data_IF_686685882090
#
_entry.id   IF_686685882090
#
_cell.length_a   1.000
_cell.length_b   1.000
_cell.length_c   1.000
_cell.angle_alpha   90.00
_cell.angle_beta   90.00
_cell.angle_gamma   90.00
#
_symmetry.space_group_name_H-M   'P 1'
#
loop_
_entity.id
_entity.type
_entity.pdbx_description
1 polymer ?
#
# COMPACT_ATOMS: atom_id res chain seq x y z
N UNK A 1 34.11 -34.17 20.05
CA UNK A 1 32.52 -34.36 19.69
C UNK A 1 32.23 -32.98 18.93
N UNK A 2 32.65 -32.12 17.68
CA UNK A 2 32.62 -31.71 16.44
C UNK A 2 32.27 -32.36 15.18
N UNK A 3 31.68 -32.20 14.53
CA UNK A 3 31.41 -32.82 13.12
C UNK A 3 29.99 -34.18 13.16
N UNK A 4 28.83 -33.37 13.74
CA UNK A 4 27.40 -33.59 13.82
C UNK A 4 26.52 -32.40 13.77
N UNK A 5 26.96 -31.55 12.64
CA UNK A 5 26.50 -30.45 12.17
C UNK A 5 26.47 -30.99 10.50
N UNK A 6 26.41 -32.15 10.16
CA UNK A 6 26.12 -32.50 8.99
C UNK A 6 25.01 -32.65 8.00
N UNK A 7 24.77 -31.84 6.81
CA UNK A 7 23.84 -31.78 5.91
C UNK A 7 22.41 -30.80 6.26
N UNK A 8 22.00 -30.14 7.01
CA UNK A 8 21.96 -29.08 6.70
C UNK A 8 21.81 -28.20 5.65
N UNK A 9 21.63 -28.84 4.86
CA UNK A 9 22.33 -27.68 3.48
C UNK A 9 22.02 -25.83 3.54
N UNK A 10 22.95 -25.18 3.26
CA UNK A 10 22.71 -23.91 3.41
C UNK A 10 21.82 -23.32 2.76
N UNK A 11 21.52 -23.90 1.70
CA UNK A 11 20.48 -23.43 0.75
C UNK A 11 19.54 -23.31 1.36
N UNK A 12 19.03 -24.82 1.83
CA UNK A 12 17.67 -24.64 2.59
C UNK A 12 17.64 -23.75 3.63
N UNK A 13 18.35 -23.36 4.19
CA UNK A 13 18.28 -22.60 5.52
C UNK A 13 17.92 -21.19 4.91
N UNK A 14 18.80 -20.75 3.48
CA UNK A 14 18.52 -19.46 2.95
C UNK A 14 17.09 -19.45 2.65
N UNK A 15 16.52 -20.64 1.57
CA UNK A 15 15.16 -20.23 0.93
C UNK A 15 14.51 -20.75 2.42
N UNK A 16 14.30 -21.08 3.43
CA UNK A 16 13.42 -20.78 4.76
C UNK A 16 13.71 -19.17 5.35
N UNK A 17 14.56 -18.47 5.12
CA UNK A 17 14.90 -16.95 5.62
C UNK A 17 14.21 -16.29 4.74
N UNK A 18 14.44 -16.70 3.31
CA UNK A 18 13.58 -16.19 2.31
C UNK A 18 12.19 -16.26 2.35
N UNK A 19 11.69 -17.53 2.50
CA UNK A 19 10.54 -17.64 2.82
C UNK A 19 9.41 -16.72 3.86
N UNK A 20 10.38 -16.98 4.79
CA UNK A 20 9.52 -16.03 6.04
C UNK A 20 9.98 -14.34 6.00
N UNK A 21 10.72 -13.95 5.06
CA UNK A 21 11.14 -12.44 4.63
C UNK A 21 10.04 -12.18 4.09
N UNK A 22 9.95 -12.99 2.90
CA UNK A 22 8.22 -12.51 2.13
C UNK A 22 7.29 -12.55 2.92
N UNK A 23 7.01 -14.22 3.48
CA UNK A 23 5.66 -14.03 4.15
C UNK A 23 5.47 -12.55 5.55
N UNK A 24 6.76 -11.89 5.93
CA UNK A 24 6.45 -10.70 6.80
C UNK A 24 6.28 -9.38 6.17
N UNK A 25 6.91 -9.36 4.72
CA UNK A 25 6.41 -8.80 3.62
C UNK A 25 5.15 -8.30 3.04
N UNK A 26 4.51 -9.54 2.65
CA UNK A 26 3.50 -9.65 2.70
C UNK A 26 2.25 -9.59 3.48
N UNK A 27 2.52 -9.77 4.66
CA UNK A 27 1.49 -9.70 5.59
C UNK A 27 1.24 -8.81 6.16
N UNK A 28 2.67 -7.84 6.58
CA UNK A 28 2.65 -6.56 7.13
C UNK A 28 2.81 -5.26 6.46
N UNK A 29 4.39 -5.52 6.05
CA UNK A 29 4.25 -4.44 5.27
C UNK A 29 3.97 -4.34 3.61
N UNK A 30 3.30 -4.92 3.22
CA UNK A 30 2.17 -4.78 2.00
C UNK A 30 1.22 -4.03 2.45
N UNK A 31 0.51 -4.73 2.91
CA UNK A 31 -1.02 -3.42 3.34
C UNK A 31 -0.63 -2.49 3.74
N UNK A 32 0.09 -2.46 4.17
CA UNK A 32 0.56 -0.82 4.92
C UNK A 32 0.66 0.23 3.91
N UNK A 33 1.32 -0.28 2.50
CA UNK A 33 1.67 0.32 1.52
C UNK A 33 0.23 0.32 0.50
N UNK A 34 -0.47 -0.72 0.33
CA UNK A 34 -1.39 -0.87 -0.42
C UNK A 34 -2.64 -0.11 -0.34
N UNK A 35 -2.97 0.28 0.65
CA UNK A 35 -3.83 1.44 1.66
C UNK A 35 -3.49 2.33 1.06
N UNK A 36 -2.16 3.22 1.46
CA UNK A 36 -1.62 4.11 1.03
C UNK A 36 -1.66 4.61 -0.64
N UNK A 37 -1.52 3.31 -1.20
CA UNK A 37 -0.99 3.36 -3.04
C UNK A 37 -2.77 3.56 -3.39
N UNK A 38 -3.29 3.06 -3.05
CA UNK A 38 -5.08 2.93 -3.25
C UNK A 38 -5.69 4.23 -2.92
N UNK A 39 -5.68 4.63 -1.50
CA UNK A 39 -6.07 6.61 -1.63
C UNK A 39 -5.40 7.38 -2.57
N UNK A 40 -3.96 7.21 -3.10
CA UNK A 40 -3.19 7.95 -3.86
C UNK A 40 -3.87 8.18 -5.73
N UNK A 41 -3.74 6.07 -6.04
CA UNK A 41 -4.14 5.86 -6.96
C UNK A 41 -6.28 6.71 -7.43
N UNK A 42 -6.97 6.62 -5.96
CA UNK A 42 -8.07 6.75 -6.07
C UNK A 42 -8.09 8.62 -6.47
N UNK A 43 -7.61 9.24 -5.77
CA UNK A 43 -6.99 10.14 -5.73
C UNK A 43 -6.77 10.90 -7.22
N UNK A 44 -5.97 10.29 -7.90
CA UNK A 44 -5.81 10.07 -9.39
C UNK A 44 -6.71 10.43 -10.25
N UNK A 45 -7.63 9.51 -10.27
CA UNK A 45 -9.05 9.06 -11.13
C UNK A 45 -10.22 10.38 -10.52
N UNK A 46 -10.06 10.76 -9.32
CA UNK A 46 -11.22 11.41 -8.70
C UNK A 46 -11.41 12.25 -9.38
N UNK A 47 -12.82 13.51 -9.74
CA UNK A 47 -13.32 14.27 -9.95
C UNK A 47 -12.81 15.51 -9.19
N UNK A 48 -11.95 15.87 -9.13
CA UNK A 48 -11.82 17.28 -7.82
C UNK A 48 -12.18 18.43 -8.32
N UNK A 49 -13.05 19.23 -7.88
CA UNK A 49 -13.48 20.36 -8.24
C UNK A 49 -13.10 22.06 -6.86
N UNK A 50 -11.87 22.62 -7.96
CA UNK A 50 -11.32 23.56 -7.00
C UNK A 50 -11.67 24.50 -5.80
N UNK A 51 -13.14 24.49 -6.12
CA UNK A 51 -14.62 25.21 -5.51
C UNK A 51 -14.29 24.37 -4.30
N UNK A 52 -14.03 23.51 -3.95
CA UNK A 52 -13.93 22.16 -2.50
C UNK A 52 -12.23 22.38 -2.09
N UNK A 53 -11.49 23.15 -2.36
CA UNK A 53 -10.44 23.40 -2.05
C UNK A 53 -10.13 23.76 -0.69
N UNK A 54 -9.62 22.99 0.36
CA UNK A 54 -10.13 24.21 1.71
C UNK A 54 -8.44 24.56 1.65
N UNK A 55 -9.36 26.16 2.87
CA UNK A 55 -8.93 27.38 3.56
C UNK A 55 -7.01 27.67 3.38
N UNK A 56 -7.01 26.25 3.64
CA UNK A 56 -5.40 25.80 3.60
C UNK A 56 -4.67 26.06 1.98
N UNK A 57 -5.44 25.65 1.36
CA UNK A 57 -5.23 25.07 0.04
C UNK A 57 -4.52 23.88 -0.07
N UNK A 58 -4.12 23.25 0.71
CA UNK A 58 -3.43 21.64 1.13
C UNK A 58 -4.28 20.39 0.39
N UNK A 59 -5.75 20.96 0.55
CA UNK A 59 -6.31 19.42 0.96
C UNK A 59 -7.58 19.73 -0.27
N UNK A 60 -8.47 18.99 -1.17
CA UNK A 60 -9.73 18.77 -1.58
C UNK A 60 -10.82 17.82 -1.76
N UNK A 61 -11.83 18.49 -1.50
CA UNK A 61 -12.50 17.08 -1.47
C UNK A 61 -12.87 16.76 -3.50
N UNK A 62 -12.42 15.39 -3.68
CA UNK A 62 -12.95 14.94 -4.89
C UNK A 62 -14.40 13.88 -4.44
N UNK A 63 -14.36 13.46 -6.13
CA UNK A 63 -15.70 12.32 -5.76
C UNK A 63 -15.40 11.39 -6.62
N UNK A 64 -15.20 9.94 -6.34
CA UNK A 64 -14.92 8.54 -7.45
C UNK A 64 -16.13 7.86 -7.31
N UNK A 65 -16.17 7.58 -8.77
CA UNK A 65 -17.44 6.12 -8.82
C UNK A 65 -16.74 4.59 -8.18
N UNK A 66 -17.35 4.21 -6.94
CA UNK A 66 -16.74 2.87 -6.70
C UNK A 66 -17.11 1.88 -7.42
N UNK A 67 -16.63 0.88 -7.05
CA UNK A 67 -16.72 -0.54 -8.04
C UNK A 67 -18.19 -0.74 -8.49
N UNK A 68 -19.84 -0.27 -7.54
CA UNK A 68 -20.64 -0.44 -7.98
C UNK A 68 -21.38 0.76 -8.12
N UNK A 69 -20.58 1.42 -9.02
CA UNK A 69 -21.35 2.40 -9.74
C UNK A 69 -21.63 3.78 -9.10
N UNK A 70 -21.80 3.66 -7.57
CA UNK A 70 -22.07 4.67 -6.70
C UNK A 70 -20.69 5.70 -6.30
N UNK A 71 -21.26 7.11 -6.51
CA UNK A 71 -20.41 8.17 -5.74
C UNK A 71 -20.11 8.04 -4.70
N UNK A 72 -18.96 8.03 -4.44
CA UNK A 72 -18.30 8.64 -2.73
C UNK A 72 -17.39 9.54 -2.95
N UNK A 73 -17.26 10.21 -1.51
CA UNK A 73 -16.33 11.46 -1.40
C UNK A 73 -15.24 10.78 -0.98
N UNK A 74 -13.75 11.53 -1.08
CA UNK A 74 -12.36 11.33 -0.99
C UNK A 74 -11.47 12.25 -0.84
N UNK A 75 -11.15 12.41 0.62
CA UNK A 75 -10.01 13.77 0.59
C UNK A 75 -9.34 13.82 0.25
N UNK A 76 -7.94 14.55 -0.67
CA UNK A 76 -6.86 14.18 -1.67
C UNK A 76 -6.51 15.57 -1.01
N UNK A 77 -4.70 15.20 -1.15
CA UNK A 77 -3.93 16.40 -1.56
C UNK A 77 -3.95 17.09 -2.90
N UNK A 78 -4.30 18.59 -2.40
CA UNK A 78 -4.50 19.39 -3.89
C UNK A 78 -3.73 19.55 -4.51
N UNK A 79 -3.22 19.30 -6.02
CA UNK A 79 -2.02 19.36 -6.91
C UNK A 79 -1.55 20.71 -7.51
N UNK A 80 -2.59 21.26 -7.33
CA UNK A 80 -2.50 23.07 -8.20
C UNK A 80 -3.35 23.24 -9.42
#
# INVERSE_FOLDING_TARGET
MKEATGELNLTVIVVIIVALLSLFFFSILWPSIQSNFSKNTKCDEAICLKENVSADGKEVRCTYRNKNGEEEDITCAWKG
#
